data_IF_670534778759
#
_entry.id   IF_670534778759
#
_cell.length_a   1.000
_cell.length_b   1.000
_cell.length_c   1.000
_cell.angle_alpha   90.00
_cell.angle_beta   90.00
_cell.angle_gamma   90.00
#
_symmetry.space_group_name_H-M   'P 1'
#
loop_
_entity.id
_entity.type
_entity.pdbx_description
1 polymer ?
#
# COMPACT_ATOMS: atom_id res chain seq x y z
N UNK A 1 -5.99 13.25 49.41
CA UNK A 1 -6.60 14.21 48.52
C UNK A 1 -5.79 14.18 47.31
N UNK A 2 -6.05 13.55 46.46
CA UNK A 2 -5.64 13.73 44.76
C UNK A 2 -5.59 14.84 44.57
N UNK A 3 -4.54 15.05 43.24
CA UNK A 3 -4.48 15.75 42.08
C UNK A 3 -4.04 15.25 40.98
N UNK A 4 -5.03 15.17 40.01
CA UNK A 4 -4.82 14.05 38.42
C UNK A 4 -4.12 14.89 37.66
N UNK A 5 -3.36 13.93 36.93
CA UNK A 5 -2.57 14.11 36.11
C UNK A 5 -3.51 13.86 34.92
N UNK A 6 -3.17 15.13 34.25
CA UNK A 6 -4.09 15.84 32.39
C UNK A 6 -3.19 14.94 31.42
N UNK A 7 -3.69 13.82 30.95
CA UNK A 7 -3.12 13.08 30.02
C UNK A 7 -3.75 13.62 28.25
N UNK A 8 -3.47 13.96 27.55
CA UNK A 8 -3.76 14.79 26.27
C UNK A 8 -3.45 13.70 25.74
N UNK A 9 -4.96 12.90 25.24
CA UNK A 9 -4.94 12.10 24.26
C UNK A 9 -5.43 12.84 22.93
N UNK A 10 -4.99 12.66 21.61
CA UNK A 10 -5.22 13.30 20.53
C UNK A 10 -5.49 11.94 19.74
N UNK A 11 -6.97 12.39 19.31
CA UNK A 11 -7.60 11.27 17.96
C UNK A 11 -7.76 11.82 16.99
N UNK A 12 -7.49 11.00 15.81
CA UNK A 12 -7.39 10.85 14.99
C UNK A 12 -8.23 10.52 14.01
N UNK A 13 -9.74 11.06 13.45
CA UNK A 13 -11.32 10.39 13.36
C UNK A 13 -11.15 11.08 11.68
N UNK A 14 -11.86 9.21 11.45
CA UNK A 14 -12.34 9.24 9.97
C UNK A 14 -14.33 9.00 9.77
N UNK A 15 -14.54 9.90 9.27
CA UNK A 15 -16.18 10.41 9.57
C UNK A 15 -16.65 9.67 8.47
N UNK A 16 -17.96 8.51 8.92
CA UNK A 16 -18.72 8.13 7.86
C UNK A 16 -19.47 8.70 6.88
N UNK A 17 -19.42 7.85 5.34
CA UNK A 17 -20.16 8.89 4.57
C UNK A 17 -21.90 7.77 4.49
N UNK A 18 -22.69 8.46 4.36
CA UNK A 18 -23.89 7.78 4.37
C UNK A 18 -25.00 8.53 2.62
N UNK A 19 -25.43 7.40 1.90
CA UNK A 19 -25.52 7.08 0.82
C UNK A 19 -26.65 8.07 0.09
N UNK A 20 -26.40 8.66 -0.93
CA UNK A 20 -26.81 9.39 -1.79
C UNK A 20 -27.78 8.74 -3.40
N UNK A 21 -29.07 9.05 -3.44
CA UNK A 21 -29.71 8.12 -4.35
C UNK A 21 -29.48 8.97 -5.86
N UNK A 22 -29.25 7.79 -6.88
CA UNK A 22 -29.45 8.22 -7.97
C UNK A 22 -30.76 8.41 -8.77
N UNK A 23 -30.91 9.28 -9.75
CA UNK A 23 -31.79 10.28 -10.85
C UNK A 23 -31.44 10.03 -11.86
N UNK A 24 -32.11 9.53 -13.18
CA UNK A 24 -31.64 9.47 -14.77
C UNK A 24 -31.50 10.51 -15.86
N UNK A 25 -30.64 10.36 -16.84
CA UNK A 25 -30.47 10.66 -18.02
C UNK A 25 -31.69 10.97 -18.78
N UNK A 26 -31.93 11.94 -19.39
CA UNK A 26 -33.18 11.91 -21.10
C UNK A 26 -32.16 12.77 -21.93
N UNK A 27 -32.54 12.14 -23.02
CA UNK A 27 -32.14 12.00 -24.86
C UNK A 27 -32.68 12.66 -25.47
N UNK A 28 -31.95 12.89 -26.70
CA UNK A 28 -31.80 13.74 -28.11
C UNK A 28 -32.28 15.03 -28.20
N UNK A 29 -32.46 15.56 -29.51
CA UNK A 29 -32.20 15.25 -31.25
C UNK A 29 -31.48 16.11 -31.48
N UNK A 30 -31.08 15.91 -32.88
CA UNK A 30 -30.52 16.70 -33.76
C UNK A 30 -29.76 18.14 -34.64
N UNK A 31 -29.38 17.85 -36.15
CA UNK A 31 -28.27 18.14 -36.73
C UNK A 31 -28.35 19.46 -36.80
N UNK A 32 -27.44 20.71 -37.37
CA UNK A 32 -27.36 21.51 -38.64
C UNK A 32 -25.51 21.64 -38.36
N UNK A 33 -24.97 21.96 -39.38
CA UNK A 33 -23.60 22.92 -39.75
C UNK A 33 -23.68 23.85 -41.01
N UNK A 34 -22.48 24.01 -41.10
CA UNK A 34 -21.49 24.96 -40.21
C UNK A 34 -21.35 26.75 -40.34
N UNK A 35 -21.04 27.92 -39.76
CA UNK A 35 -20.24 28.53 -40.14
C UNK A 35 -20.39 29.92 -39.24
N UNK A 36 -18.94 30.19 -39.36
CA UNK A 36 -18.42 31.24 -39.07
C UNK A 36 -17.85 32.04 -37.50
N UNK A 37 -16.79 31.70 -36.55
CA UNK A 37 -15.87 32.57 -35.97
C UNK A 37 -17.07 32.89 -34.82
N UNK A 38 -17.21 32.44 -33.60
CA UNK A 38 -17.69 33.18 -32.01
C UNK A 38 -16.71 32.70 -31.12
N UNK A 39 -16.60 33.46 -30.27
CA UNK A 39 -15.27 33.62 -29.17
C UNK A 39 -15.20 32.52 -28.08
N UNK A 40 -14.16 32.26 -27.55
CA UNK A 40 -13.71 30.96 -26.36
C UNK A 40 -14.70 30.94 -25.62
N UNK A 41 -15.25 30.39 -25.71
CA UNK A 41 -16.70 29.43 -24.99
C UNK A 41 -15.92 29.21 -23.44
N UNK A 42 -15.88 30.11 -22.43
CA UNK A 42 -15.25 29.72 -21.00
C UNK A 42 -15.81 27.98 -20.69
N UNK A 43 -14.28 27.41 -20.35
CA UNK A 43 -14.70 26.18 -19.28
C UNK A 43 -15.78 26.02 -18.83
N UNK A 44 -16.84 25.27 -18.81
CA UNK A 44 -17.78 25.74 -17.02
C UNK A 44 -17.11 24.72 -16.35
N UNK A 45 -16.49 24.89 -15.02
CA UNK A 45 -15.53 24.34 -14.44
C UNK A 45 -17.28 23.87 -14.06
N UNK A 46 -17.84 21.82 -13.91
CA UNK A 46 -18.42 21.85 -12.79
C UNK A 46 -18.14 21.57 -11.52
N UNK A 47 -19.25 22.33 -10.87
CA UNK A 47 -18.93 23.34 -9.54
C UNK A 47 -18.32 22.13 -8.68
N UNK A 48 -17.38 22.06 -8.18
CA UNK A 48 -16.74 20.89 -7.05
C UNK A 48 -17.81 21.25 -5.92
N UNK A 49 -18.20 20.17 -5.39
CA UNK A 49 -18.90 20.38 -4.12
C UNK A 49 -18.84 21.42 -2.83
N UNK A 50 -19.58 21.62 -2.64
CA UNK A 50 -19.49 23.50 -2.02
C UNK A 50 -18.13 23.03 -0.39
N UNK A 51 -17.70 21.53 -0.17
CA UNK A 51 -16.59 21.81 0.69
C UNK A 51 -15.18 21.09 -0.16
N UNK A 52 -15.40 20.89 -1.56
CA UNK A 52 -14.06 20.79 -2.10
C UNK A 52 -13.57 21.81 -2.46
N UNK A 53 -12.31 22.13 -2.45
CA UNK A 53 -11.59 23.32 -2.88
C UNK A 53 -10.74 23.07 -3.87
N UNK A 54 -10.51 23.70 -4.98
CA UNK A 54 -8.67 23.65 -5.73
C UNK A 54 -8.07 24.72 -5.50
N UNK A 55 -6.70 24.16 -5.26
CA UNK A 55 -5.51 24.76 -5.33
C UNK A 55 -4.56 24.66 -6.07
N UNK A 56 -4.62 25.82 -7.25
CA UNK A 56 -3.58 25.62 -8.24
C UNK A 56 -2.21 26.05 -7.57
N UNK A 57 -1.39 25.22 -8.26
CA UNK A 57 0.54 25.54 -7.68
C UNK A 57 1.25 25.17 -9.11
N UNK A 58 2.39 25.46 -8.77
CA UNK A 58 3.13 25.68 -10.43
C UNK A 58 3.62 24.02 -10.41
N UNK A 59 3.31 22.87 -9.99
CA UNK A 59 3.36 21.99 -10.07
C UNK A 59 2.10 20.81 -10.14
N UNK A 60 1.30 21.99 -10.48
CA UNK A 60 -0.08 20.98 -10.91
C UNK A 60 -1.05 21.53 -9.88
N UNK A 61 -2.61 21.29 -10.21
CA UNK A 61 -3.54 21.95 -9.83
C UNK A 61 -3.84 20.73 -8.00
N UNK A 62 -4.27 21.00 -7.28
CA UNK A 62 -4.63 20.08 -6.05
C UNK A 62 -5.78 20.41 -5.71
N UNK A 63 -6.82 19.43 -5.73
CA UNK A 63 -7.87 19.28 -4.76
C UNK A 63 -7.90 18.77 -3.30
N UNK A 64 -8.40 19.85 -2.73
CA UNK A 64 -8.56 19.54 -0.96
C UNK A 64 -9.98 19.39 -0.33
N UNK A 65 -10.40 19.65 0.46
CA UNK A 65 -11.48 19.90 1.01
C UNK A 65 -11.77 21.08 2.24
N UNK A 66 -12.66 21.73 3.17
CA UNK A 66 -12.85 22.28 4.09
C UNK A 66 -13.46 21.71 4.98
N UNK A 67 -13.45 21.15 6.24
CA UNK A 67 -13.34 20.63 7.24
C UNK A 67 -13.16 21.39 8.89
N UNK A 68 -14.46 20.66 10.00
CA UNK A 68 -14.20 21.76 10.98
C UNK A 68 -13.79 20.41 12.04
N UNK A 69 -12.41 21.22 12.89
CA UNK A 69 -11.89 20.47 13.80
C UNK A 69 -11.92 21.17 15.22
N UNK A 70 -12.17 20.65 15.58
CA UNK A 70 -12.03 21.53 17.34
C UNK A 70 -12.74 22.97 17.32
N UNK A 71 -13.89 22.98 16.45
CA UNK A 71 -14.66 24.09 16.46
C UNK A 71 -13.80 25.20 15.89
N UNK A 72 -12.75 25.21 14.90
CA UNK A 72 -12.14 25.72 13.59
C UNK A 72 -12.24 25.44 12.30
N UNK A 73 -12.23 26.17 11.46
CA UNK A 73 -12.42 25.71 9.71
C UNK A 73 -10.94 25.08 9.85
N UNK A 74 -10.76 24.34 8.93
CA UNK A 74 -9.40 23.95 8.59
C UNK A 74 -9.17 23.55 7.37
N UNK A 75 -8.44 23.56 6.58
CA UNK A 75 -8.27 22.99 5.14
C UNK A 75 -7.15 21.76 4.57
N UNK A 76 -8.04 20.66 4.18
CA UNK A 76 -7.29 19.31 4.53
C UNK A 76 -6.93 18.94 2.83
N UNK A 77 -5.95 18.80 2.70
CA UNK A 77 -5.51 18.01 1.47
C UNK A 77 -4.38 16.66 1.61
N UNK A 78 -5.58 15.52 1.02
CA UNK A 78 -4.84 14.61 1.17
C UNK A 78 -4.28 13.66 0.14
N UNK A 79 -3.00 13.00 0.27
CA UNK A 79 -1.86 12.59 -0.80
C UNK A 79 -1.67 13.31 -1.53
N UNK A 80 -0.96 13.99 -0.99
CA UNK A 80 0.00 15.25 -1.74
C UNK A 80 1.34 15.13 -1.29
N UNK A 81 2.52 14.23 -2.20
CA UNK A 81 4.18 13.48 -1.71
C UNK A 81 4.59 14.98 -1.38
N UNK A 82 4.63 14.53 0.20
CA UNK A 82 4.41 15.75 1.10
C UNK A 82 5.93 16.58 1.38
N UNK A 83 6.74 16.02 2.01
CA UNK A 83 8.01 16.06 2.16
C UNK A 83 8.70 15.40 3.56
N UNK A 84 10.14 14.91 4.11
CA UNK A 84 10.85 15.15 5.14
C UNK A 84 9.76 15.53 6.09
N UNK A 85 9.55 13.75 7.66
CA UNK A 85 8.68 15.13 8.49
C UNK A 85 9.29 16.69 9.27
N UNK A 86 7.81 17.36 9.41
CA UNK A 86 8.71 18.96 10.01
C UNK A 86 8.87 19.22 11.44
N UNK A 87 9.95 17.57 11.87
CA UNK A 87 10.25 17.95 13.14
C UNK A 87 11.97 18.15 13.28
N UNK A 88 12.00 18.64 14.43
CA UNK A 88 12.77 19.10 15.09
C UNK A 88 13.52 20.75 14.59
N UNK A 89 14.43 20.65 13.82
CA UNK A 89 14.76 21.61 13.03
C UNK A 89 13.97 22.36 11.51
N UNK A 90 13.41 21.20 10.84
CA UNK A 90 12.45 21.46 9.99
C UNK A 90 10.88 21.55 10.36
N UNK A 91 10.73 22.03 11.25
CA UNK A 91 9.23 22.83 11.92
C UNK A 91 9.23 24.10 11.56
N UNK A 92 8.26 24.47 10.45
CA UNK A 92 7.89 25.70 10.34
C UNK A 92 8.88 26.33 8.91
N UNK A 93 9.81 25.25 8.59
CA UNK A 93 10.57 25.47 6.89
C UNK A 93 9.79 25.23 6.00
N UNK A 94 10.22 25.38 4.67
CA UNK A 94 9.77 24.73 3.46
C UNK A 94 10.08 23.09 3.12
N UNK A 95 8.99 22.44 2.84
CA UNK A 95 8.73 21.34 2.62
C UNK A 95 10.44 20.52 1.97
N UNK A 96 11.14 19.73 2.43
CA UNK A 96 12.24 19.25 1.79
C UNK A 96 11.66 17.70 1.23
N UNK A 97 12.28 17.57 0.26
CA UNK A 97 12.38 16.18 -0.59
C UNK A 97 12.38 14.82 0.33
N UNK A 98 11.52 13.67 0.09
CA UNK A 98 12.16 12.58 1.17
C UNK A 98 12.35 12.00 -0.12
N UNK A 99 13.77 11.44 0.22
CA UNK A 99 14.38 10.22 -0.81
C UNK A 99 13.78 8.73 -0.51
N UNK A 100 13.16 8.25 -1.46
CA UNK A 100 11.77 7.15 -0.81
C UNK A 100 13.01 6.31 -0.69
N UNK A 101 12.13 5.46 0.84
CA UNK A 101 12.79 4.37 0.98
C UNK A 101 11.65 2.93 0.64
N UNK A 102 11.31 3.09 -0.20
CA UNK A 102 10.37 2.05 -0.80
C UNK A 102 10.95 0.63 -0.05
N UNK A 103 9.47 -0.84 0.24
CA UNK A 103 10.12 -2.00 0.80
C UNK A 103 10.39 -2.77 -0.82
N UNK A 104 11.06 -3.62 -0.52
CA UNK A 104 12.16 -4.27 -1.99
C UNK A 104 11.15 -4.75 -3.07
N UNK A 105 11.33 -3.99 -4.19
CA UNK A 105 10.67 -4.15 -5.23
C UNK A 105 11.19 -5.15 -5.97
N UNK A 106 10.05 -6.14 -6.75
CA UNK A 106 10.30 -7.23 -7.49
C UNK A 106 10.44 -7.26 -8.84
N UNK A 107 11.58 -7.90 -9.07
CA UNK A 107 11.84 -7.74 -10.61
C UNK A 107 10.71 -7.92 -11.97
N UNK A 108 9.86 -8.56 -11.34
CA UNK A 108 8.49 -8.77 -12.63
C UNK A 108 7.32 -7.43 -12.50
N UNK A 109 7.46 -6.79 -11.51
CA UNK A 109 6.34 -6.00 -11.09
C UNK A 109 7.03 -4.71 -12.30
N UNK A 110 8.51 -4.85 -12.89
CA UNK A 110 9.43 -4.09 -13.42
C UNK A 110 8.73 -4.34 -15.14
N UNK A 111 8.91 -5.60 -15.04
CA UNK A 111 8.91 -6.13 -16.54
C UNK A 111 7.00 -5.93 -16.70
N UNK A 112 6.52 -5.85 -15.93
CA UNK A 112 4.56 -5.97 -15.78
C UNK A 112 4.96 -4.15 -16.43
N UNK A 113 5.78 -3.33 -15.83
CA UNK A 113 5.19 -2.01 -16.09
C UNK A 113 5.83 -1.72 -17.33
N UNK A 114 6.86 -2.39 -17.75
CA UNK A 114 7.33 -1.62 -19.34
C UNK A 114 6.34 -2.52 -20.43
N UNK A 115 6.19 -3.61 -20.17
CA UNK A 115 4.60 -4.23 -21.02
C UNK A 115 3.31 -3.77 -21.21
N UNK A 116 3.40 -2.91 -19.67
CA UNK A 116 1.77 -2.48 -19.59
C UNK A 116 1.94 -0.96 -20.53
N UNK A 117 3.07 -0.57 -20.27
CA UNK A 117 3.61 0.89 -21.55
C UNK A 117 3.09 0.72 -23.33
N UNK A 118 4.31 -0.58 -23.26
CA UNK A 118 3.61 -0.59 -24.91
C UNK A 118 2.47 -1.11 -24.88
N UNK A 119 1.59 -1.91 -24.38
CA UNK A 119 0.01 -2.32 -24.43
C UNK A 119 -0.62 -0.67 -24.56
N UNK A 120 -0.24 0.07 -23.54
CA UNK A 120 -0.85 1.86 -23.71
C UNK A 120 -0.16 2.29 -25.14
N UNK A 121 0.84 2.05 -25.38
CA UNK A 121 1.05 2.85 -26.61
C UNK A 121 0.30 1.90 -27.98
N UNK A 122 0.21 0.54 -27.87
CA UNK A 122 -0.62 0.49 -28.82
C UNK A 122 -1.80 0.47 -29.08
N UNK A 123 -2.58 0.70 -28.09
CA UNK A 123 -3.97 0.89 -27.82
C UNK A 123 -4.40 2.16 -27.99
N UNK A 124 -3.61 3.13 -27.89
CA UNK A 124 -3.69 4.42 -28.91
C UNK A 124 -2.94 5.10 -30.28
N UNK A 125 -2.24 3.85 -30.49
CA UNK A 125 -1.39 3.92 -32.12
C UNK A 125 -0.55 4.68 -31.76
N UNK A 126 0.13 4.60 -31.19
CA UNK A 126 1.14 5.38 -30.75
C UNK A 126 2.50 4.61 -31.20
N UNK A 127 2.50 3.10 -31.07
CA UNK A 127 3.60 2.26 -31.17
C UNK A 127 4.18 1.74 -32.39
N UNK A 128 5.55 1.10 -32.82
CA UNK A 128 5.89 1.40 -34.14
C UNK A 128 5.52 -0.58 -34.66
N UNK A 129 5.75 -0.81 -36.00
CA UNK A 129 5.21 -1.48 -36.69
C UNK A 129 5.94 -2.78 -35.48
N UNK A 130 7.18 -2.88 -35.06
CA UNK A 130 7.49 -3.87 -34.34
C UNK A 130 6.57 -4.39 -33.04
N UNK A 131 6.17 -3.12 -32.28
CA UNK A 131 5.67 -2.78 -30.96
C UNK A 131 6.32 -2.42 -29.83
N UNK A 132 7.52 -1.95 -30.17
CA UNK A 132 8.19 -1.47 -29.18
C UNK A 132 9.02 -0.14 -28.96
N UNK A 133 8.46 0.39 -29.61
CA UNK A 133 8.51 2.11 -29.14
C UNK A 133 8.92 2.61 -28.22
N UNK A 134 8.22 1.78 -27.07
CA UNK A 134 8.10 2.46 -25.67
C UNK A 134 9.56 2.27 -24.97
N UNK A 135 10.20 1.26 -25.17
CA UNK A 135 11.26 0.14 -25.22
C UNK A 135 12.71 1.02 -26.19
N UNK A 136 12.21 1.03 -27.49
CA UNK A 136 13.43 1.88 -28.27
C UNK A 136 13.73 3.36 -28.22
N UNK A 137 12.58 3.87 -28.79
CA UNK A 137 12.52 5.69 -29.01
C UNK A 137 11.25 6.10 -27.83
N UNK A 138 11.39 5.87 -26.68
CA UNK A 138 10.42 6.55 -25.45
C UNK A 138 10.60 7.89 -25.55
N UNK A 139 11.29 8.67 -26.27
CA UNK A 139 10.37 10.12 -26.64
C UNK A 139 9.28 10.20 -27.63
N UNK A 140 9.84 9.66 -28.54
CA UNK A 140 8.44 9.76 -29.76
C UNK A 140 7.91 9.01 -29.23
N UNK A 141 7.22 7.78 -28.87
CA UNK A 141 6.19 7.34 -27.63
C UNK A 141 5.87 8.22 -26.97
N UNK A 142 6.61 8.82 -25.92
CA UNK A 142 5.72 9.86 -25.23
C UNK A 142 5.15 11.33 -26.13
N UNK A 143 5.93 11.88 -26.69
CA UNK A 143 5.27 12.88 -27.77
C UNK A 143 4.10 12.49 -28.54
N UNK A 144 3.81 11.24 -28.66
CA UNK A 144 3.02 10.44 -29.79
C UNK A 144 1.94 10.91 -27.99
N UNK A 145 1.85 9.69 -27.36
CA UNK A 145 1.42 9.85 -26.01
C UNK A 145 0.41 11.10 -25.72
N UNK A 146 0.85 12.41 -25.66
CA UNK A 146 1.06 13.45 -25.28
C UNK A 146 -0.08 14.27 -26.89
N UNK A 147 0.11 13.72 -27.56
CA UNK A 147 -0.51 14.02 -28.59
C UNK A 147 -1.86 13.90 -28.70
N UNK A 148 -2.30 12.42 -28.26
CA UNK A 148 -3.51 12.07 -28.20
C UNK A 148 -4.48 12.41 -27.81
N UNK A 149 -5.97 12.62 -27.93
CA UNK A 149 -7.22 13.37 -26.99
C UNK A 149 -6.90 12.56 -25.64
N UNK A 150 -7.65 13.32 -24.86
CA UNK A 150 -7.86 13.44 -23.59
C UNK A 150 -8.68 11.93 -23.00
N UNK A 151 -9.73 12.00 -23.82
CA UNK A 151 -10.50 10.69 -24.22
C UNK A 151 -10.40 9.26 -24.79
N UNK A 152 -9.43 8.93 -25.23
CA UNK A 152 -8.50 7.82 -25.77
C UNK A 152 -7.63 7.34 -25.14
N UNK A 153 -7.04 8.45 -24.45
CA UNK A 153 -6.17 8.08 -23.05
C UNK A 153 -6.63 7.52 -22.14
N UNK A 154 -8.08 8.11 -21.43
CA UNK A 154 -8.57 7.73 -20.56
C UNK A 154 -9.04 6.34 -20.97
N UNK A 155 -9.93 5.83 -22.22
CA UNK A 155 -10.24 4.82 -22.27
C UNK A 155 -9.20 3.65 -22.42
N UNK A 156 -8.32 3.96 -23.14
CA UNK A 156 -6.92 3.05 -23.22
C UNK A 156 -6.35 2.51 -21.82
N UNK A 157 -5.99 3.90 -21.04
CA UNK A 157 -5.45 3.49 -19.63
C UNK A 157 -6.78 2.54 -18.67
N UNK A 158 -8.09 2.73 -19.17
CA UNK A 158 -8.98 1.98 -18.51
C UNK A 158 -9.11 0.48 -19.28
N UNK A 159 -8.83 0.33 -19.93
CA UNK A 159 -8.59 -1.02 -20.67
C UNK A 159 -7.19 -1.87 -19.90
N UNK A 160 -5.74 -1.09 -19.98
CA UNK A 160 -5.08 -1.65 -19.49
C UNK A 160 -4.81 -1.95 -18.10
N UNK A 161 -5.52 -0.89 -17.21
CA UNK A 161 -5.56 -0.98 -15.90
C UNK A 161 -6.48 -2.17 -15.17
N UNK A 162 -7.75 -2.24 -16.67
CA UNK A 162 -8.48 -2.60 -16.14
C UNK A 162 -8.36 -4.71 -16.02
N UNK A 163 -6.89 -4.63 -16.51
CA UNK A 163 -6.42 -5.94 -16.69
C UNK A 163 -5.07 -6.24 -15.53
N UNK A 164 -4.73 -4.80 -15.34
CA UNK A 164 -3.52 -4.61 -14.69
C UNK A 164 -3.64 -3.95 -13.48
N UNK A 165 -4.38 -3.58 -12.19
CA UNK A 165 -4.65 -2.47 -11.26
C UNK A 165 -3.26 -2.47 -11.17
N UNK A 166 -1.85 -2.69 -10.92
CA UNK A 166 -0.44 -2.70 -10.61
C UNK A 166 0.10 -2.54 -11.55
N UNK A 167 -0.76 -2.08 -12.50
CA UNK A 167 0.45 -1.63 -13.76
C UNK A 167 1.26 -0.39 -14.10
N UNK A 168 1.42 0.71 -13.24
CA UNK A 168 2.39 1.91 -12.83
C UNK A 168 2.26 1.94 -11.17
N UNK A 169 3.36 1.66 -10.85
CA UNK A 169 4.03 1.61 -9.46
C UNK A 169 5.15 2.69 -9.83
N UNK A 170 5.97 2.95 -8.62
CA UNK A 170 7.13 3.47 -8.61
C UNK A 170 8.34 2.41 -9.20
N UNK A 171 8.61 3.41 -10.05
CA UNK A 171 10.27 3.13 -10.48
C UNK A 171 11.14 3.46 -10.18
N UNK A 172 12.71 3.01 -10.58
CA UNK A 172 13.71 3.35 -10.17
C UNK A 172 14.29 4.06 -11.42
N UNK A 173 15.55 4.94 -11.27
CA UNK A 173 16.52 5.61 -12.64
C UNK A 173 15.90 6.61 -13.21
N UNK A 174 15.41 7.46 -11.94
CA UNK A 174 14.73 8.81 -12.07
C UNK A 174 15.42 9.89 -11.23
N UNK A 175 15.26 11.11 -11.29
CA UNK A 175 15.65 11.43 -9.84
C UNK A 175 15.19 11.02 -8.65
N UNK A 176 14.29 10.89 -8.42
CA UNK A 176 13.63 10.61 -7.20
C UNK A 176 14.21 9.14 -6.61
N UNK A 177 14.41 8.14 -7.46
CA UNK A 177 14.45 6.68 -6.97
C UNK A 177 16.03 6.25 -7.70
N UNK A 178 17.15 6.82 -7.89
CA UNK A 178 18.15 6.56 -8.52
C UNK A 178 18.40 5.55 -8.99
N UNK A 179 18.54 4.68 -8.22
CA UNK A 179 18.83 3.28 -7.99
C UNK A 179 17.46 2.05 -7.52
N UNK A 180 17.93 0.99 -7.55
CA UNK A 180 16.63 0.38 -7.02
C UNK A 180 17.20 -0.26 -5.63
N UNK A 181 15.76 -0.49 -5.14
CA UNK A 181 15.80 -0.43 -3.46
C UNK A 181 16.88 -2.06 -3.02
N UNK A 182 17.09 -2.65 -4.12
CA UNK A 182 18.01 -3.72 -3.45
C UNK A 182 19.46 -3.11 -4.07
N UNK A 183 19.77 -2.24 -4.63
CA UNK A 183 20.95 -1.38 -5.12
C UNK A 183 21.13 -0.33 -3.41
N UNK A 184 20.27 0.04 -2.71
CA UNK A 184 20.10 0.44 -1.86
C UNK A 184 20.74 0.25 -0.28
N UNK A 185 20.96 -1.22 -0.10
CA UNK A 185 21.05 -2.11 0.52
C UNK A 185 22.82 -2.19 0.34
N UNK A 186 23.17 -2.37 -0.62
CA UNK A 186 24.63 -2.75 -0.87
C UNK A 186 25.23 -1.54 -0.68
N UNK A 187 24.28 -0.10 -1.03
CA UNK A 187 25.55 1.12 -0.71
C UNK A 187 24.11 1.68 0.31
N UNK A 188 24.14 1.66 1.50
CA UNK A 188 23.41 2.48 2.29
C UNK A 188 23.35 4.08 2.16
N UNK A 189 24.59 4.71 1.83
CA UNK A 189 24.65 6.00 1.77
C UNK A 189 23.63 6.86 0.91
N UNK A 190 22.92 5.89 -0.40
CA UNK A 190 21.98 6.32 -0.87
C UNK A 190 20.75 7.11 -0.16
N UNK A 191 20.50 6.40 0.76
CA UNK A 191 19.23 6.51 0.93
C UNK A 191 18.83 6.78 2.18
N UNK A 192 19.60 5.51 3.68
CA UNK A 192 19.96 5.81 4.51
C UNK A 192 20.16 6.59 5.79
N UNK A 193 21.58 6.93 5.29
CA UNK A 193 22.88 8.21 6.31
C UNK A 193 21.93 9.01 7.37
N UNK A 194 21.11 9.75 7.00
CA UNK A 194 19.85 10.67 7.36
C UNK A 194 18.38 9.44 8.04
N UNK A 195 18.49 7.86 7.70
CA UNK A 195 17.17 8.30 8.18
C UNK A 195 17.71 7.34 9.69
N UNK A 196 16.86 7.29 10.49
CA UNK A 196 16.90 7.23 11.66
C UNK A 196 16.68 5.61 12.14
N UNK A 197 15.84 5.53 13.33
CA UNK A 197 15.56 4.35 13.62
C UNK A 197 13.77 4.08 12.83
N UNK A 198 13.43 2.61 12.59
CA UNK A 198 12.72 2.47 12.21
C UNK A 198 11.78 1.54 12.88
N UNK A 199 10.38 1.53 13.17
CA UNK A 199 9.26 0.47 13.67
C UNK A 199 8.43 0.23 12.70
N UNK A 200 8.87 -1.15 12.09
CA UNK A 200 7.92 -1.56 10.99
C UNK A 200 6.93 -2.59 11.77
N UNK A 201 5.92 -3.07 10.47
CA UNK A 201 5.33 -4.58 10.73
C UNK A 201 4.14 -4.65 9.94
N UNK A 202 3.29 -5.61 9.56
CA UNK A 202 2.74 -6.21 9.03
C UNK A 202 1.71 -7.10 9.94
N UNK A 203 0.05 -7.45 9.34
CA UNK A 203 -0.78 -8.17 9.83
C UNK A 203 -1.03 -9.45 9.72
N UNK A 204 -1.12 -10.30 9.99
CA UNK A 204 -1.43 -11.69 10.23
C UNK A 204 -1.73 -12.57 8.89
N UNK A 205 -2.96 -11.89 8.17
CA UNK A 205 -3.13 -12.23 7.32
C UNK A 205 -3.25 -11.61 6.22
N UNK A 206 -2.47 -10.49 6.17
CA UNK A 206 -2.18 -9.73 4.58
C UNK A 206 -3.05 -9.87 3.17
N UNK A 207 -2.47 -11.15 2.42
CA UNK A 207 -3.28 -11.18 1.20
C UNK A 207 -4.71 -12.22 1.24
N UNK A 208 -5.35 -12.11 1.98
CA UNK A 208 -6.33 -12.30 2.30
C UNK A 208 -7.26 -11.07 1.47
N UNK A 209 -7.51 -9.89 1.32
CA UNK A 209 -8.25 -8.70 0.56
C UNK A 209 -7.23 -8.55 -0.07
N UNK A 210 -5.97 -9.17 -1.03
CA UNK A 210 -5.61 -9.15 -2.24
C UNK A 210 -6.54 -9.87 -3.29
N UNK A 211 -6.22 -11.34 -2.34
CA UNK A 211 -6.98 -12.38 -3.06
C UNK A 211 -8.76 -12.08 -3.72
N UNK A 212 -8.91 -10.99 -3.06
CA UNK A 212 -10.33 -10.32 -3.53
C UNK A 212 -10.79 -9.31 -4.97
N UNK A 213 -9.16 -8.81 -4.37
CA UNK A 213 -8.91 -7.58 -5.77
C UNK A 213 -8.61 -8.42 -7.06
N UNK A 214 -7.40 -9.59 -6.98
CA UNK A 214 -7.39 -10.37 -7.97
C UNK A 214 -8.29 -11.33 -8.67
N UNK A 215 -9.17 -11.53 -7.81
CA UNK A 215 -10.12 -13.35 -8.15
C UNK A 215 -11.61 -12.84 -7.58
N UNK A 216 -11.92 -11.22 -7.54
CA UNK A 216 -13.26 -11.43 -6.97
C UNK A 216 -14.55 -12.30 -7.15
N UNK A 217 -14.48 -12.57 -8.35
CA UNK A 217 -15.49 -13.75 -8.71
C UNK A 217 -15.39 -14.94 -8.02
N UNK A 218 -14.52 -15.50 -6.93
CA UNK A 218 -14.52 -16.61 -6.68
C UNK A 218 -14.17 -15.98 -4.71
N UNK A 219 -13.25 -14.98 -4.93
CA UNK A 219 -13.01 -14.81 -2.80
C UNK A 219 -13.31 -12.99 -2.74
N UNK A 220 -14.83 -13.08 -2.05
CA UNK A 220 -15.54 -12.03 -1.89
C UNK A 220 -15.45 -11.54 -0.44
N UNK A 221 -14.68 -10.08 -0.26
CA UNK A 221 -14.20 -9.72 1.19
C UNK A 221 -15.82 -9.70 1.87
N UNK A 222 -17.04 -10.02 1.66
CA UNK A 222 -18.50 -9.45 1.81
C UNK A 222 -18.98 -11.29 2.56
N UNK A 223 -18.52 -12.58 1.49
CA UNK A 223 -18.69 -13.55 1.67
C UNK A 223 -17.67 -14.27 1.92
N UNK A 224 -18.42 -15.94 2.79
CA UNK A 224 -17.26 -16.47 2.87
C UNK A 224 -17.16 -17.60 1.22
N UNK A 225 -16.05 -17.56 0.71
CA UNK A 225 -15.71 -18.37 -0.14
C UNK A 225 -16.53 -19.51 -0.18
N UNK A 226 -16.58 -20.17 -1.64
CA UNK A 226 -17.19 -21.13 -1.89
C UNK A 226 -16.62 -22.02 -1.48
N UNK A 227 -17.11 -23.46 -0.96
CA UNK A 227 -15.99 -24.88 -0.50
C UNK A 227 -16.04 -25.21 -2.24
N UNK A 228 -14.49 -24.95 -2.33
CA UNK A 228 -13.28 -25.74 -3.51
C UNK A 228 -12.94 -27.05 -3.46
N UNK A 229 -13.26 -27.87 -4.71
CA UNK A 229 -12.68 -28.93 -4.67
C UNK A 229 -11.11 -29.09 -4.63
N UNK A 230 -10.37 -30.20 -4.11
CA UNK A 230 -8.94 -29.75 -4.61
C UNK A 230 -8.27 -29.45 -6.26
N UNK A 231 -9.28 -30.14 -6.90
CA UNK A 231 -9.07 -29.59 -8.22
C UNK A 231 -9.09 -28.30 -8.78
N UNK A 232 -10.12 -27.79 -8.36
CA UNK A 232 -10.47 -26.27 -8.39
C UNK A 232 -9.38 -25.20 -7.59
N UNK A 233 -9.02 -25.93 -6.30
CA UNK A 233 -7.74 -24.96 -5.97
C UNK A 233 -6.76 -25.04 -6.61
N UNK A 234 -6.19 -26.56 -7.08
CA UNK A 234 -5.06 -26.86 -8.17
C UNK A 234 -4.91 -25.61 -9.17
N UNK A 235 -5.96 -25.75 -9.62
CA UNK A 235 -6.48 -25.00 -11.38
C UNK A 235 -5.69 -23.06 -10.70
N UNK A 236 -6.72 -22.77 -9.69
CA UNK A 236 -6.49 -21.85 -9.34
C UNK A 236 -4.97 -20.96 -8.80
N UNK A 237 -4.38 -22.38 -7.90
CA UNK A 237 -3.02 -22.10 -7.26
C UNK A 237 -2.22 -22.34 -8.96
N UNK A 238 -2.08 -22.84 -10.01
CA UNK A 238 -1.57 -22.47 -10.65
C UNK A 238 -1.93 -22.03 -12.14
N UNK A 239 -2.46 -21.10 -12.17
CA UNK A 239 -3.25 -20.20 -12.85
C UNK A 239 -2.51 -18.55 -12.00
N UNK A 240 -2.47 -18.99 -10.83
CA UNK A 240 -1.55 -17.86 -9.78
C UNK A 240 -0.11 -17.41 -10.12
N UNK A 241 0.31 -18.75 -9.85
CA UNK A 241 1.99 -19.48 -10.46
C UNK A 241 2.44 -19.32 -11.53
N UNK A 242 1.77 -19.58 -12.77
CA UNK A 242 2.29 -19.82 -13.75
C UNK A 242 1.82 -18.27 -14.83
N UNK A 243 0.65 -17.57 -14.54
CA UNK A 243 0.55 -16.31 -15.43
C UNK A 243 0.69 -14.79 -14.26
N UNK A 244 0.86 -14.71 -12.75
CA UNK A 244 0.95 -14.20 -12.11
C UNK A 244 2.12 -13.65 -10.79
N UNK A 245 2.76 -14.97 -10.70
CA UNK A 245 3.79 -14.93 -9.96
C UNK A 245 4.78 -16.31 -10.76
N UNK A 246 5.71 -16.17 -11.52
CA UNK A 246 6.28 -17.96 -12.16
C UNK A 246 7.75 -17.43 -11.08
N UNK A 247 7.50 -18.95 -10.12
CA UNK A 247 8.40 -19.83 -9.33
C UNK A 247 9.15 -20.66 -10.34
N UNK A 248 10.51 -20.99 -10.39
CA UNK A 248 11.40 -21.62 -10.68
C UNK A 248 10.85 -23.40 -10.53
N UNK A 249 10.68 -24.21 -11.26
CA UNK A 249 10.47 -25.48 -10.53
C UNK A 249 11.34 -26.56 -9.14
N UNK A 250 12.20 -25.89 -9.42
CA UNK A 250 13.60 -26.41 -8.71
C UNK A 250 13.06 -25.34 -6.93
N UNK A 251 12.30 -24.43 -6.98
CA UNK A 251 11.84 -24.07 -5.87
C UNK A 251 10.54 -24.43 -5.48
N UNK A 252 9.63 -25.04 -6.35
CA UNK A 252 8.25 -25.34 -5.62
C UNK A 252 8.01 -26.73 -5.15
N UNK A 253 9.70 -27.45 -4.77
CA UNK A 253 10.16 -28.79 -4.28
C UNK A 253 10.58 -28.00 -2.79
N UNK A 254 10.50 -27.75 -2.70
CA UNK A 254 11.61 -26.63 -1.42
C UNK A 254 10.45 -25.91 0.10
N UNK A 255 9.30 -26.34 -0.49
CA UNK A 255 8.03 -25.80 0.80
C UNK A 255 6.94 -26.67 0.24
N UNK A 256 6.44 -26.76 1.04
CA UNK A 256 5.33 -27.67 1.51
C UNK A 256 3.66 -26.78 1.09
N UNK A 257 4.09 -25.07 1.32
CA UNK A 257 2.80 -24.61 0.64
C UNK A 257 2.82 -24.55 -0.46
N UNK A 258 3.66 -24.99 -1.35
CA UNK A 258 3.41 -24.97 -2.79
C UNK A 258 3.16 -26.55 -3.40
N UNK A 259 2.60 -27.19 -2.72
CA UNK A 259 1.96 -28.33 -3.06
C UNK A 259 0.67 -27.93 -3.47
N UNK A 260 0.53 -28.22 -4.67
CA UNK A 260 -1.07 -28.10 -5.57
C UNK A 260 -1.81 -29.15 -5.23
N UNK A 261 -1.17 -30.29 -4.30
CA UNK A 261 -1.95 -31.10 -4.12
C UNK A 261 -2.83 -30.94 -2.85
N UNK A 262 -2.22 -30.07 -1.87
CA UNK A 262 -2.48 -30.27 -0.60
C UNK A 262 -3.07 -28.14 -0.47
N UNK A 263 -2.41 -28.15 -1.35
CA UNK A 263 -3.38 -26.42 -1.18
C UNK A 263 -4.31 -25.93 -0.56
N UNK A 264 -4.55 -25.06 0.54
CA UNK A 264 -6.07 -24.36 0.98
C UNK A 264 -6.07 -23.16 0.79
N UNK A 265 -7.26 -22.75 0.85
CA UNK A 265 -7.84 -21.26 0.81
C UNK A 265 -6.61 -20.60 1.68
N UNK A 266 -6.47 -20.96 3.08
CA UNK A 266 -5.61 -20.70 3.94
C UNK A 266 -3.99 -20.39 3.17
N UNK A 267 -3.89 -21.73 3.06
CA UNK A 267 -2.43 -21.62 2.07
C UNK A 267 -2.46 -20.21 1.44
N UNK A 268 -3.10 -20.63 0.28
CA UNK A 268 -3.12 -19.75 -1.33
C UNK A 268 -2.94 -18.15 -0.27
N UNK A 269 -3.77 -17.45 0.23
CA UNK A 269 -3.50 -16.18 0.70
C UNK A 269 -2.60 -15.96 1.92
N UNK A 270 -1.88 -17.08 2.25
CA UNK A 270 -0.74 -16.59 3.21
C UNK A 270 0.23 -16.67 2.15
N UNK A 271 0.78 -17.32 1.19
CA UNK A 271 1.54 -17.36 0.19
C UNK A 271 1.37 -15.62 -0.76
N UNK A 272 0.42 -15.58 -0.71
CA UNK A 272 0.14 -13.71 -1.30
C UNK A 272 0.78 -12.73 -0.01
N UNK A 273 0.10 -13.35 1.50
CA UNK A 273 0.58 -12.38 2.65
C UNK A 273 2.50 -12.18 2.39
N UNK A 274 2.92 -13.22 1.95
CA UNK A 274 4.46 -13.87 2.27
C UNK A 274 5.25 -12.75 1.31
N UNK A 275 4.51 -13.28 -0.16
CA UNK A 275 5.19 -12.85 -1.34
C UNK A 275 4.99 -11.21 -1.17
N UNK A 276 3.55 -10.35 -1.37
CA UNK A 276 3.04 -9.27 -1.32
C UNK A 276 3.58 -8.36 -0.04
N UNK A 277 3.27 -8.50 1.23
CA UNK A 277 3.95 -7.60 2.18
C UNK A 277 4.77 -8.64 2.85
N UNK A 278 4.40 -9.63 3.71
CA UNK A 278 5.52 -9.90 4.68
C UNK A 278 6.77 -9.85 4.65
N UNK A 279 7.28 -10.55 3.66
CA UNK A 279 8.63 -10.67 3.07
C UNK A 279 9.51 -10.02 2.67
N UNK A 280 8.55 -8.81 1.86
CA UNK A 280 9.12 -7.16 1.38
C UNK A 280 9.57 -6.92 3.08
N UNK A 281 8.43 -6.91 4.14
CA UNK A 281 8.95 -5.98 5.00
C UNK A 281 9.92 -6.87 5.74
N UNK A 282 10.25 -8.13 6.23
CA UNK A 282 11.05 -8.36 6.89
C UNK A 282 12.46 -8.41 6.52
N UNK A 283 12.03 -8.87 4.61
CA UNK A 283 13.51 -8.35 4.31
C UNK A 283 13.95 -7.07 4.05
N UNK A 284 13.64 -5.94 3.86
CA UNK A 284 13.81 -4.64 4.43
C UNK A 284 14.36 -4.33 5.92
N UNK A 285 13.08 -4.52 6.94
CA UNK A 285 14.02 -4.68 8.22
C UNK A 285 15.43 -5.44 8.61
N UNK A 286 15.92 -6.64 7.82
CA UNK A 286 17.10 -7.42 7.84
C UNK A 286 17.99 -7.11 7.52
N UNK A 287 18.27 -6.49 6.16
CA UNK A 287 19.03 -5.36 5.17
C UNK A 287 19.08 -4.10 6.17
N UNK A 288 17.85 -2.90 6.76
CA UNK A 288 18.42 -2.01 7.38
C UNK A 288 19.04 -2.29 9.05
N UNK A 289 18.40 -3.36 9.47
CA UNK A 289 19.05 -3.63 10.55
C UNK A 289 20.45 -3.73 10.93
N UNK A 290 20.69 -4.17 9.47
CA UNK A 290 22.53 -4.46 9.75
C UNK A 290 23.27 -3.21 9.12
N UNK A 291 22.70 -2.70 8.78
CA UNK A 291 23.27 -1.14 8.87
C UNK A 291 23.67 -0.37 10.24
N UNK A 292 25.21 -0.09 10.29
CA UNK A 292 25.99 0.15 11.52
C UNK A 292 24.87 1.57 12.02
N UNK A 293 24.75 1.25 13.65
CA UNK A 293 24.00 2.31 14.51
C UNK A 293 22.80 2.41 13.79
N UNK A 294 21.96 1.84 12.95
CA UNK A 294 20.45 1.58 13.00
C UNK A 294 19.66 0.62 13.90
N UNK A 295 18.50 0.63 14.08
CA UNK A 295 17.88 -0.06 15.01
C UNK A 295 16.28 -0.04 14.25
N UNK A 296 16.06 -1.22 14.68
CA UNK A 296 14.49 -1.81 13.67
C UNK A 296 13.90 -2.17 14.98
N UNK A 297 12.83 -1.97 14.83
CA UNK A 297 11.20 -2.50 15.85
C UNK A 297 10.40 -3.40 14.86
N UNK A 298 10.55 -4.51 14.86
CA UNK A 298 9.84 -5.32 14.49
C UNK A 298 8.70 -5.78 14.73
N UNK A 299 7.15 -5.57 14.23
CA UNK A 299 6.00 -6.40 14.68
C UNK A 299 4.54 -6.87 13.74
N UNK A 300 4.70 -7.96 13.93
CA UNK A 300 3.37 -8.41 13.53
C UNK A 300 1.93 -8.37 14.45
N UNK A 301 1.05 -7.27 14.00
CA UNK A 301 -0.72 -7.69 14.18
C UNK A 301 -1.48 -8.32 14.41
N UNK A 302 -2.03 -9.19 15.23
CA UNK A 302 -2.58 -10.29 14.95
C UNK A 302 -4.05 -9.74 16.14
N UNK A 303 -4.70 -9.08 15.80
CA UNK A 303 -6.61 -8.77 16.39
C UNK A 303 -7.29 -9.02 15.32
N UNK A 304 -7.97 -9.31 15.13
CA UNK A 304 -9.20 -9.24 14.30
C UNK A 304 -10.45 -8.36 14.96
N UNK A 305 -10.89 -7.35 14.80
CA UNK A 305 -11.43 -6.47 15.02
C UNK A 305 -13.02 -6.80 15.36
N UNK A 306 -13.87 -6.76 16.26
CA UNK A 306 -15.19 -6.75 16.48
C UNK A 306 -15.62 -6.31 15.81
N UNK A 307 -14.89 -5.02 14.96
CA UNK A 307 -16.27 -4.31 14.17
C UNK A 307 -15.37 -4.28 12.50
N UNK A 308 -14.70 -5.34 12.05
CA UNK A 308 -14.59 -5.98 11.27
C UNK A 308 -15.31 -6.20 10.14
N UNK A 309 -16.05 -5.54 9.28
CA UNK A 309 -17.13 -5.49 8.32
C UNK A 309 -16.64 -6.36 7.17
N UNK A 310 -16.02 -7.08 6.95
CA UNK A 310 -15.48 -8.17 6.30
C UNK A 310 -15.78 -9.92 6.86
N UNK A 311 -15.90 -10.72 5.74
CA UNK A 311 -16.08 -11.90 6.31
C UNK A 311 -14.87 -12.53 7.21
N UNK A 312 -15.25 -13.93 7.98
CA UNK A 312 -14.34 -14.01 8.63
C UNK A 312 -13.74 -14.80 8.55
N UNK A 313 -13.57 -15.35 6.98
CA UNK A 313 -12.35 -16.02 6.42
C UNK A 313 -10.82 -14.57 6.18
N UNK A 314 -11.21 -13.65 5.71
CA UNK A 314 -9.99 -12.39 5.46
C UNK A 314 -9.14 -12.45 7.18
N UNK A 315 -9.31 -13.20 7.97
CA UNK A 315 -8.54 -13.06 8.97
C UNK A 315 -8.03 -12.19 10.10
N UNK A 316 -7.04 -11.50 10.20
CA UNK A 316 -6.73 -10.03 10.48
C UNK A 316 -5.75 -8.96 9.23
N UNK A 317 -6.99 -8.99 8.29
CA UNK A 317 -6.53 -8.64 7.04
C UNK A 317 -5.76 -7.17 7.11
N UNK A 318 -5.24 -6.34 5.72
CA UNK A 318 -4.05 -5.76 5.52
C UNK A 318 -5.17 -4.61 6.44
N UNK A 319 -4.47 -3.64 6.94
CA UNK A 319 -5.41 -1.92 7.57
C UNK A 319 -5.78 -2.06 8.49
N UNK A 320 -6.26 -3.29 9.02
CA UNK A 320 -6.28 -3.64 10.50
C UNK A 320 -6.11 -3.21 11.67
N UNK A 321 -5.19 -2.99 11.40
CA UNK A 321 -4.13 -2.19 13.08
C UNK A 321 -4.41 -0.65 12.76
N UNK A 322 -4.37 -0.57 11.63
CA UNK A 322 -4.43 1.30 11.07
C UNK A 322 -5.66 1.96 11.98
N UNK A 323 -6.45 1.41 12.00
CA UNK A 323 -7.77 1.91 13.09
C UNK A 323 -7.49 2.02 14.80
N UNK A 324 -6.56 1.51 15.18
CA UNK A 324 -6.02 1.44 16.53
C UNK A 324 -5.00 2.22 17.04
N UNK A 325 -4.23 2.48 15.48
CA UNK A 325 -2.73 3.53 15.32
C UNK A 325 -3.39 5.29 15.87
N UNK A 326 -4.75 5.33 14.67
CA UNK A 326 -5.57 6.48 14.87
C UNK A 326 -6.45 6.74 15.77
N UNK A 327 -6.58 5.97 16.98
CA UNK A 327 -7.92 6.46 18.14
C UNK A 327 -9.46 5.93 17.37
N UNK A 328 -9.47 5.12 16.31
CA UNK A 328 -10.57 5.01 15.64
C UNK A 328 -11.88 4.52 17.04
N UNK A 329 -10.99 3.71 18.26
CA UNK A 329 -11.91 2.97 18.88
C UNK A 329 -12.62 4.02 20.03
N UNK A 330 -11.74 5.19 20.68
CA UNK A 330 -11.90 6.33 21.29
C UNK A 330 -12.91 7.24 20.59
N UNK A 331 -13.33 7.27 19.42
CA UNK A 331 -14.33 7.70 18.39
C UNK A 331 -15.68 7.26 18.47
N UNK A 332 -15.77 5.90 19.03
CA UNK A 332 -16.89 5.27 18.33
C UNK A 332 -17.15 4.02 19.46
N UNK A 333 -16.97 4.20 20.29
CA UNK A 333 -16.77 3.48 21.46
C UNK A 333 -17.51 2.39 21.36
N UNK A 334 -18.93 2.26 20.91
CA UNK A 334 -20.13 1.43 20.78
C UNK A 334 -20.03 0.44 19.91
N UNK A 335 -19.08 1.11 19.27
CA UNK A 335 -18.36 -0.31 17.94
C UNK A 335 -17.63 -1.12 18.68
N UNK A 336 -16.77 -0.81 19.44
CA UNK A 336 -15.35 -1.72 19.88
C UNK A 336 -15.42 -2.15 21.40
N UNK A 337 -14.49 -3.27 21.60
CA UNK A 337 -14.96 -3.71 22.90
C UNK A 337 -14.01 -3.01 23.42
N UNK A 338 -14.27 -2.68 25.29
CA UNK A 338 -13.34 -2.35 26.10
C UNK A 338 -11.86 -2.58 25.79
N UNK A 339 -11.31 -3.77 25.41
CA UNK A 339 -9.96 -4.26 25.39
C UNK A 339 -9.62 -3.58 24.15
N UNK A 340 -10.62 -3.00 23.09
CA UNK A 340 -9.82 -2.79 21.91
C UNK A 340 -9.42 -1.15 22.19
N UNK A 341 -10.42 -0.32 23.02
CA UNK A 341 -10.06 0.79 23.15
C UNK A 341 -8.63 0.99 23.77
N UNK A 342 -8.60 -0.15 25.03
CA UNK A 342 -6.94 0.14 25.47
C UNK A 342 -6.04 -0.83 24.61
N UNK A 343 -6.14 -1.26 23.76
CA UNK A 343 -5.69 -1.78 22.52
C UNK A 343 -5.09 -0.44 21.65
N UNK A 344 -5.87 0.57 21.54
CA UNK A 344 -5.61 1.52 20.66
C UNK A 344 -5.13 2.68 21.21
N UNK A 345 -5.22 2.55 22.97
CA UNK A 345 -4.51 3.31 23.74
C UNK A 345 -2.96 3.29 23.84
N UNK A 346 -2.82 1.70 23.79
CA UNK A 346 -1.86 1.28 23.94
C UNK A 346 -0.58 1.17 22.50
N UNK A 347 -1.45 1.38 21.33
CA UNK A 347 -0.78 1.67 20.16
C UNK A 347 -0.57 3.10 19.84
N UNK A 348 -1.42 4.07 20.03
CA UNK A 348 -1.09 5.70 19.60
C UNK A 348 -0.02 5.62 20.91
N UNK A 349 -0.16 5.27 21.81
CA UNK A 349 1.13 5.49 23.45
C UNK A 349 2.51 5.00 22.45
N UNK A 350 2.40 4.22 22.02
CA UNK A 350 3.56 3.34 21.44
C UNK A 350 4.17 3.92 20.18
N UNK A 351 3.58 4.14 19.35
CA UNK A 351 3.47 4.63 18.01
C UNK A 351 4.87 6.55 18.64
N UNK A 352 3.35 7.21 19.89
CA UNK A 352 4.14 8.42 20.05
C UNK A 352 5.33 8.35 20.65
N UNK A 353 5.25 7.44 21.82
CA UNK A 353 6.64 7.18 22.33
C UNK A 353 8.17 6.93 21.21
N UNK A 354 7.83 5.67 19.72
CA UNK A 354 8.60 5.66 19.67
C UNK A 354 9.06 7.21 18.24
N UNK A 355 8.12 8.36 17.81
CA UNK A 355 8.03 9.38 17.05
C UNK A 355 9.11 10.12 18.06
N UNK A 356 9.04 10.30 19.79
CA UNK A 356 9.60 11.03 20.25
C UNK A 356 11.14 10.39 20.53
N UNK A 357 11.49 9.26 20.98
CA UNK A 357 12.37 9.12 21.02
C UNK A 357 13.47 7.64 20.37
N UNK A 358 12.21 7.66 19.26
CA UNK A 358 12.98 6.42 18.54
C UNK A 358 13.23 5.20 19.19
N UNK A 359 12.62 4.97 20.75
CA UNK A 359 12.25 3.46 20.84
C UNK A 359 10.71 2.99 21.26
N UNK A 360 10.04 2.34 21.30
CA UNK A 360 9.07 1.99 21.57
C UNK A 360 8.60 1.72 22.79
N UNK A 361 7.23 2.07 23.94
CA UNK A 361 7.44 1.79 24.98
C UNK A 361 7.13 0.16 25.28
N UNK A 362 7.23 0.11 26.59
CA UNK A 362 6.92 -1.33 26.84
C UNK A 362 5.64 -1.72 26.37
N UNK A 363 5.41 -3.05 25.77
CA UNK A 363 3.96 -3.84 25.65
C UNK A 363 3.47 -4.51 26.90
N UNK A 364 2.65 -3.88 27.19
CA UNK A 364 2.10 -4.78 28.73
C UNK A 364 3.26 -4.62 29.61
N UNK A 365 3.82 -5.87 29.47
CA UNK A 365 5.20 -5.82 31.01
C UNK A 365 6.62 -6.53 30.11
N UNK A 366 6.27 -6.79 28.45
CA UNK A 366 7.39 -6.83 27.49
C UNK A 366 8.01 -5.72 27.52
N UNK A 367 8.93 -5.69 27.27
CA UNK A 367 10.11 -4.82 26.51
C UNK A 367 10.41 -5.38 24.82
N UNK A 368 9.78 -4.22 24.14
CA UNK A 368 9.99 -4.47 22.31
C UNK A 368 11.32 -4.91 22.48
N UNK A 369 12.12 -5.42 21.86
CA UNK A 369 13.09 -6.25 21.55
C UNK A 369 13.39 -5.21 19.62
N UNK A 370 14.98 -4.96 20.28
CA UNK A 370 15.73 -4.40 18.51
C UNK A 370 15.59 -6.26 17.75
N UNK A 371 15.18 -5.52 16.77
CA UNK A 371 15.51 -6.72 15.79
C UNK A 371 16.49 -6.99 14.97
N UNK A 372 17.29 -8.11 15.90
CA UNK A 372 18.21 -8.55 15.40
C UNK A 372 18.28 -10.02 14.60
N UNK A 373 18.55 -9.82 13.01
CA UNK A 373 18.20 -10.80 11.80
C UNK A 373 19.08 -11.99 12.36
N UNK A 374 20.22 -12.05 12.90
CA UNK A 374 21.48 -13.04 12.65
C UNK A 374 21.14 -13.61 13.80
N UNK A 375 20.95 -13.10 15.29
CA UNK A 375 20.98 -13.68 16.55
C UNK A 375 19.56 -14.35 17.31
N UNK A 376 18.43 -13.02 17.36
CA UNK A 376 17.52 -13.44 18.06
C UNK A 376 16.25 -14.09 16.69
N UNK A 377 16.58 -12.92 16.24
CA UNK A 377 15.47 -12.86 15.14
C UNK A 377 14.12 -12.59 15.65
N UNK A 378 14.05 -11.89 16.65
CA UNK A 378 12.99 -11.54 17.89
C UNK A 378 11.99 -10.59 16.77
N UNK A 379 10.36 -10.66 16.86
CA UNK A 379 9.53 -9.73 16.66
C UNK A 379 8.08 -9.90 17.61
N UNK A 380 7.74 -8.82 17.86
CA UNK A 380 6.51 -8.66 18.62
C UNK A 380 5.41 -9.05 18.13
N UNK A 381 4.22 -10.04 18.78
CA UNK A 381 3.39 -9.87 17.99
C UNK A 381 2.04 -9.45 18.70
N UNK A 382 1.14 -8.92 18.27
CA UNK A 382 0.24 -7.72 19.33
C UNK A 382 -1.25 -8.69 19.40
N UNK A 383 -1.60 -8.73 20.15
CA UNK A 383 -3.39 -8.71 20.41
C UNK A 383 -3.91 -8.21 21.08
N UNK A 384 -5.48 -7.94 21.18
CA UNK A 384 -6.00 -7.09 21.77
C UNK A 384 -5.61 -7.35 23.75
N UNK A 385 -5.59 -8.57 24.17
CA UNK A 385 -5.20 -8.81 25.80
C UNK A 385 -3.58 -9.61 25.87
N UNK A 386 -3.27 -9.74 24.86
CA UNK A 386 -1.47 -10.14 25.05
C UNK A 386 -0.53 -9.74 24.41
N UNK A 387 0.44 -10.05 24.40
CA UNK A 387 1.70 -9.93 23.71
C UNK A 387 2.63 -10.78 24.04
N UNK A 388 3.43 -11.30 22.75
CA UNK A 388 4.06 -12.30 22.81
C UNK A 388 5.95 -11.57 21.72
N UNK A 389 6.44 -12.60 22.20
CA UNK A 389 7.60 -12.77 21.64
C UNK A 389 8.18 -14.10 20.54
N UNK A 390 7.87 -13.66 18.69
CA UNK A 390 8.41 -14.46 18.04
C UNK A 390 9.33 -14.48 17.56
N UNK A 391 9.74 -15.94 17.19
CA UNK A 391 10.94 -15.66 16.25
C UNK A 391 10.87 -16.32 14.93
N UNK A 392 11.81 -16.33 13.98
CA UNK A 392 12.38 -16.97 12.67
C UNK A 392 11.35 -16.51 11.69
N UNK A 393 10.81 -15.60 11.66
CA UNK A 393 9.62 -14.86 10.50
C UNK A 393 10.85 -14.80 9.57
N UNK A 394 11.90 -14.70 9.10
CA UNK A 394 12.50 -14.54 8.33
C UNK A 394 12.70 -16.16 7.38
N UNK A 395 12.10 -17.43 7.98
CA UNK A 395 12.48 -18.68 7.74
C UNK A 395 11.46 -18.90 6.50
N UNK A 396 10.35 -18.31 6.70
CA UNK A 396 9.54 -18.68 5.68
C UNK A 396 9.55 -18.01 4.57
N UNK A 397 10.55 -16.63 4.42
CA UNK A 397 10.28 -15.68 3.38
C UNK A 397 11.66 -16.23 2.21
N UNK A 398 12.23 -17.74 2.12
CA UNK A 398 12.99 -18.33 1.23
C UNK A 398 12.27 -18.27 0.19
N UNK A 399 11.37 -18.16 -0.40
CA UNK A 399 10.32 -18.02 -1.73
C UNK A 399 11.14 -16.45 -2.29
N UNK A 400 10.48 -15.84 -1.63
CA UNK A 400 10.62 -14.10 -1.23
C UNK A 400 12.07 -14.08 -1.78
N UNK A 401 13.00 -14.49 -0.96
CA UNK A 401 14.50 -14.40 -1.29
C UNK A 401 15.18 -15.22 -2.62
N UNK A 402 14.38 -16.10 -2.78
CA UNK A 402 14.62 -17.20 -3.87
C UNK A 402 14.03 -16.19 -5.83
N UNK A 403 13.14 -15.34 -5.82
CA UNK A 403 12.43 -14.37 -6.68
C UNK A 403 13.27 -13.47 -6.45
N UNK A 404 13.73 -12.67 -5.82
CA UNK A 404 14.41 -11.61 -5.68
C UNK A 404 15.72 -11.64 -6.24
N UNK A 405 15.98 -13.62 -6.19
CA UNK A 405 17.86 -13.78 -6.43
C UNK A 405 17.79 -14.37 -7.59
N UNK A 406 17.29 -14.84 -8.59
CA UNK A 406 16.75 -16.11 -9.35
C UNK A 406 16.92 -15.36 -10.82
N UNK A 407 17.19 -14.37 -11.02
CA UNK A 407 16.87 -13.36 -12.07
C UNK A 407 18.82 -12.33 -12.57
N UNK A 408 19.25 -12.66 -11.06
CA UNK A 408 20.87 -12.18 -11.43
C UNK A 408 21.84 -12.76 -12.15
N UNK A 409 20.92 -13.96 -12.63
CA UNK A 409 22.04 -15.16 -13.36
C UNK A 409 21.89 -15.25 -15.02
#
# INVERSE_FOLDING_TARGET
MEETSDEQYVAMFAKKETESKRVPKASGVSEHAPQADEPKKEVEYHQLPANQILVETNNGDVIGFKQNVLEKQVYTFLGIPYAKPPIGELRFKRPEIVRPGSPVYLNFVFETQLNSSEKLADAIGCNNEDGDIALTEPIEALNCIKSQPKRSLREAIGEVLGSYPLAYLPSFGDKLMPVSSLQTFADPSYYYDQQKEIMIGMNNDEGSLFLNFVMSEKFSAKSEPKQFTQQEMKIFFNELVENKWPVPESYKKLTADFDPDNITTQGLYQIFSDNMVTCPVVSFASNFAQIPHKSVYLYKFNHRSSSNPFSRWTGVNTYEEVQYIFGVPLSNEESYTPAEIELSKRMMNTWLSFAKTGKPEKYFDKEWPKYDPINSNEHLVINEKSVDIESGIDKKCQLFNYALNAESE
#
